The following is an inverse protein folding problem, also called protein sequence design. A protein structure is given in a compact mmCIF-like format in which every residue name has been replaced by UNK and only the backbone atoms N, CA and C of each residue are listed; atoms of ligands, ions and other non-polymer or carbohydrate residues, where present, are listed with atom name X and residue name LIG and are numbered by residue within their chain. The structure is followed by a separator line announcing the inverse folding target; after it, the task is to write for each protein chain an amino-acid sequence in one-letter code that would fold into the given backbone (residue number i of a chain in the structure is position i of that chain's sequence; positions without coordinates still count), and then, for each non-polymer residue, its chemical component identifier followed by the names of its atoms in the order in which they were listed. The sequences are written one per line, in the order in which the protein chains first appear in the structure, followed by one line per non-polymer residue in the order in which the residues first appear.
data_IF_516208487937
#
_entry.id   IF_516208487937
#
_cell.length_a   1.000
_cell.length_b   1.000
_cell.length_c   1.000
_cell.angle_alpha   90.00
_cell.angle_beta   90.00
_cell.angle_gamma   90.00
#
_symmetry.space_group_name_H-M   'P 1'
#
loop_
_entity.id
_entity.type
_entity.pdbx_description
1 polymer ?
#
# COMPACT_ATOMS: atom_id res chain seq x y z
N UNK A 1 4.82 -15.37 -1.14
CA UNK A 1 4.96 -16.30 -0.23
C UNK A 1 5.40 -15.70 1.37
N UNK A 2 6.84 -14.86 1.18
CA UNK A 2 6.85 -13.61 2.23
C UNK A 2 6.77 -12.34 2.93
N UNK A 3 5.86 -11.81 1.89
CA UNK A 3 4.75 -10.27 2.44
C UNK A 3 4.08 -10.57 3.25
N UNK A 4 2.99 -11.84 3.07
CA UNK A 4 1.78 -11.87 3.93
C UNK A 4 2.07 -12.67 5.56
N UNK A 5 3.33 -13.96 5.66
CA UNK A 5 3.66 -13.82 6.50
C UNK A 5 4.72 -12.99 7.40
N UNK A 6 4.96 -12.00 6.41
CA UNK A 6 5.71 -10.77 7.28
C UNK A 6 4.76 -10.22 8.61
N UNK A 7 3.34 -9.80 7.80
CA UNK A 7 2.71 -8.94 8.50
C UNK A 7 1.80 -9.71 10.07
N UNK A 8 2.20 -10.75 9.62
CA UNK A 8 1.41 -12.03 10.94
C UNK A 8 2.17 -11.88 11.92
N UNK A 9 3.28 -12.21 11.81
CA UNK A 9 4.18 -12.02 12.90
C UNK A 9 4.51 -10.78 13.59
N UNK A 10 3.89 -9.44 12.89
CA UNK A 10 4.64 -8.33 13.02
C UNK A 10 3.40 -7.93 14.07
N UNK A 11 2.17 -8.17 13.35
CA UNK A 11 0.59 -8.11 14.56
C UNK A 11 1.28 -8.91 15.97
N UNK A 12 1.12 -9.69 15.91
CA UNK A 12 1.92 -11.17 16.85
C UNK A 12 2.53 -10.19 18.08
N UNK A 13 3.67 -9.78 17.28
CA UNK A 13 4.67 -9.11 18.35
C UNK A 13 4.51 -7.74 18.97
N UNK A 14 2.97 -6.99 17.77
CA UNK A 14 2.54 -5.81 18.52
C UNK A 14 1.67 -5.77 19.75
N UNK A 15 0.89 -6.86 20.09
CA UNK A 15 0.42 -7.07 21.12
C UNK A 15 1.27 -7.12 22.64
N UNK A 16 2.35 -7.63 22.53
CA UNK A 16 3.36 -8.40 23.73
C UNK A 16 4.12 -6.69 24.07
N UNK A 17 4.07 -5.75 23.46
CA UNK A 17 5.46 -4.92 24.15
C UNK A 17 4.57 -3.46 24.48
N UNK A 18 3.66 -3.93 25.75
CA UNK A 18 3.02 -2.58 26.66
C UNK A 18 4.15 -2.94 27.91
N UNK A 19 5.18 -2.10 28.02
CA UNK A 19 5.66 -1.89 30.15
C UNK A 19 6.86 -1.59 29.89
N UNK A 20 7.45 0.02 29.96
CA UNK A 20 8.38 0.08 30.96
C UNK A 20 8.62 1.71 30.51
N UNK A 21 8.08 2.83 31.39
CA UNK A 21 8.49 3.94 31.35
C UNK A 21 9.60 3.93 32.32
N UNK A 22 10.88 4.57 32.03
CA UNK A 22 11.81 5.44 32.82
C UNK A 22 12.64 6.45 32.46
N UNK A 23 12.20 7.45 33.24
CA UNK A 23 12.45 8.60 33.09
C UNK A 23 13.85 8.86 33.93
N UNK A 24 15.27 9.33 33.89
CA UNK A 24 15.09 10.32 34.67
C UNK A 24 15.59 11.67 33.69
N UNK A 25 15.53 13.13 34.66
CA UNK A 25 16.48 14.30 34.63
C UNK A 25 17.64 13.96 34.81
N UNK A 26 18.05 14.84 34.10
CA UNK A 26 19.66 15.67 34.33
C UNK A 26 19.51 16.82 33.67
N UNK A 27 19.53 17.81 34.75
CA UNK A 27 19.84 19.07 34.68
C UNK A 27 21.31 20.03 34.68
N UNK A 28 21.44 20.43 33.85
CA UNK A 28 22.99 21.41 34.31
C UNK A 28 24.24 21.38 33.00
N UNK A 29 24.57 22.40 32.48
CA UNK A 29 25.58 23.42 32.44
C UNK A 29 25.80 24.11 30.98
N UNK A 30 25.61 25.39 30.88
CA UNK A 30 26.03 26.49 29.47
C UNK A 30 27.16 26.52 29.86
N UNK A 31 28.35 25.74 28.63
CA UNK A 31 29.49 26.18 28.19
C UNK A 31 29.49 26.74 26.84
N UNK A 32 29.40 28.49 26.89
CA UNK A 32 29.82 29.27 25.84
C UNK A 32 31.01 29.32 25.27
N UNK A 33 30.86 28.00 24.01
CA UNK A 33 32.31 28.25 22.80
C UNK A 33 31.52 28.98 21.77
N UNK A 34 31.94 30.01 21.41
CA UNK A 34 31.91 30.56 20.11
C UNK A 34 32.26 29.48 19.08
N UNK A 35 31.99 28.50 17.99
CA UNK A 35 32.20 27.50 17.53
C UNK A 35 31.41 28.36 16.42
N UNK A 36 31.84 29.24 14.82
CA UNK A 36 31.40 29.11 13.76
C UNK A 36 31.22 28.17 13.18
N UNK A 37 30.34 27.49 12.95
CA UNK A 37 29.68 26.63 12.36
C UNK A 37 29.77 27.16 10.69
N UNK A 38 30.87 26.86 10.10
CA UNK A 38 30.99 27.20 8.67
C UNK A 38 30.23 25.45 8.70
N UNK A 39 28.40 26.27 7.68
CA UNK A 39 27.57 25.13 7.33
C UNK A 39 28.37 25.03 6.03
N UNK A 40 29.14 23.62 6.16
CA UNK A 40 29.44 23.16 4.37
C UNK A 40 27.83 22.83 4.94
N UNK A 41 26.91 23.10 3.98
CA UNK A 41 26.23 22.09 3.37
C UNK A 41 26.59 21.21 2.09
N UNK A 42 26.83 19.85 3.06
CA UNK A 42 26.99 18.98 1.81
C UNK A 42 25.73 18.23 2.42
N UNK A 43 25.29 19.25 1.36
CA UNK A 43 24.16 17.64 1.18
C UNK A 43 24.97 16.92 0.34
N UNK A 44 24.24 15.77 1.30
CA UNK A 44 24.53 14.40 0.94
C UNK A 44 23.46 13.89 -0.61
N UNK A 45 24.00 14.09 -1.15
CA UNK A 45 23.37 13.71 -2.76
C UNK A 45 22.95 11.93 -2.07
N UNK A 46 21.42 12.48 -1.50
CA UNK A 46 20.61 11.15 -0.87
C UNK A 46 20.14 10.30 -2.35
N UNK A 47 21.37 9.32 -2.58
CA UNK A 47 21.39 8.58 -3.86
C UNK A 47 19.98 7.92 -4.60
N UNK A 48 19.60 8.61 -5.20
CA UNK A 48 18.24 8.50 -6.60
C UNK A 48 18.37 6.70 -7.42
N UNK A 49 17.56 6.14 -6.91
CA UNK A 49 17.37 4.88 -7.37
C UNK A 49 16.56 4.64 -8.41
N UNK A 50 17.68 4.87 -9.49
CA UNK A 50 16.87 4.72 -11.16
C UNK A 50 16.44 2.66 -11.17
N UNK A 51 15.53 2.46 -11.70
CA UNK A 51 15.27 1.14 -12.63
C UNK A 51 14.08 1.61 -13.02
N UNK A 52 14.08 0.48 -13.70
CA UNK A 52 12.94 -0.70 -14.62
C UNK A 52 12.31 -1.01 -13.91
N UNK A 53 10.39 -1.48 -14.30
CA UNK A 53 9.35 -2.20 -13.59
C UNK A 53 8.47 -2.32 -14.44
N UNK A 54 8.08 -3.96 -14.05
CA UNK A 54 6.89 -4.27 -15.34
C UNK A 54 5.89 -4.67 -14.21
N UNK A 55 4.59 -4.13 -15.02
CA UNK A 55 3.84 -4.45 -14.49
C UNK A 55 2.27 -5.11 -15.83
N UNK A 56 1.27 -5.61 -15.24
CA UNK A 56 0.57 -6.09 -16.40
C UNK A 56 -0.97 -6.27 -15.54
N UNK A 57 -2.01 -6.11 -16.75
CA UNK A 57 -2.89 -6.13 -15.96
C UNK A 57 -4.19 -6.50 -17.17
N UNK A 58 -4.97 -7.85 -16.76
CA UNK A 58 -6.06 -8.38 -17.86
C UNK A 58 -6.60 -7.61 -17.71
N UNK A 59 -7.30 -7.00 -19.01
CA UNK A 59 -8.29 -6.60 -19.58
C UNK A 59 -9.80 -7.51 -19.47
N UNK A 60 -10.77 -7.01 -18.55
CA UNK A 60 -12.08 -7.89 -18.53
C UNK A 60 -13.00 -7.06 -19.00
N UNK A 61 -14.31 -7.90 -19.30
CA UNK A 61 -15.29 -7.38 -19.34
C UNK A 61 -15.91 -6.26 -18.19
N UNK A 62 -16.15 -5.13 -18.76
CA UNK A 62 -16.30 -3.93 -17.86
C UNK A 62 -15.01 -3.20 -17.48
N UNK A 63 -13.82 -3.35 -18.38
CA UNK A 63 -12.89 -2.63 -17.78
C UNK A 63 -12.92 -1.51 -19.26
N UNK A 64 -12.23 -0.70 -19.11
CA UNK A 64 -11.47 0.25 -20.34
C UNK A 64 -10.37 0.11 -20.40
N UNK A 65 -9.66 0.60 -21.59
CA UNK A 65 -8.47 0.09 -21.48
C UNK A 65 -7.50 1.20 -21.21
N UNK A 66 -8.35 2.57 -21.07
CA UNK A 66 -7.33 3.38 -20.24
C UNK A 66 -6.92 2.88 -18.44
N UNK A 67 -8.20 2.01 -18.19
CA UNK A 67 -7.89 1.61 -16.79
C UNK A 67 -7.04 0.82 -16.99
N UNK A 68 -7.05 -0.44 -17.87
CA UNK A 68 -6.29 -1.61 -17.61
C UNK A 68 -4.71 -0.64 -17.94
N UNK A 69 -4.48 0.35 -18.39
CA UNK A 69 -3.49 0.73 -19.00
C UNK A 69 -2.84 1.63 -17.24
N UNK A 70 -3.62 2.27 -16.60
CA UNK A 70 -3.31 2.80 -15.61
C UNK A 70 -3.41 1.82 -14.04
N UNK A 71 -3.78 0.67 -14.11
CA UNK A 71 -3.55 -0.27 -13.28
C UNK A 71 -2.22 -1.30 -13.54
N UNK A 72 -1.81 -1.10 -15.18
CA UNK A 72 -0.75 -1.87 -15.22
C UNK A 72 0.67 -1.12 -14.95
N UNK A 73 0.58 0.17 -15.32
CA UNK A 73 1.57 1.11 -14.80
C UNK A 73 1.69 1.36 -13.30
N UNK A 74 0.67 1.37 -12.61
CA UNK A 74 0.43 1.50 -11.10
C UNK A 74 0.96 0.16 -10.80
N UNK A 75 0.85 -0.94 -11.06
CA UNK A 75 1.45 -2.26 -10.89
C UNK A 75 2.94 -2.15 -10.35
N UNK A 76 3.35 -1.38 -11.70
CA UNK A 76 4.49 -1.58 -12.21
C UNK A 76 5.62 -0.60 -11.22
N UNK A 77 4.94 0.11 -10.96
CA UNK A 77 5.12 1.70 -10.06
C UNK A 77 5.43 0.96 -8.82
N UNK A 78 4.49 0.37 -8.30
CA UNK A 78 4.12 0.39 -6.90
C UNK A 78 5.49 -1.49 -6.44
N UNK A 79 5.50 -2.00 -7.23
CA UNK A 79 6.36 -2.85 -7.81
C UNK A 79 8.00 -2.38 -7.58
N UNK A 80 8.27 -1.14 -8.13
CA UNK A 80 9.55 -0.53 -8.46
C UNK A 80 9.41 0.39 -6.74
N UNK A 81 8.59 0.57 -6.02
CA UNK A 81 8.53 1.48 -4.79
C UNK A 81 8.95 0.40 -3.95
N UNK A 82 8.23 -0.76 -3.96
CA UNK A 82 8.44 -1.49 -2.72
C UNK A 82 10.25 -2.48 -2.84
N UNK A 83 10.76 -2.53 -3.90
CA UNK A 83 12.00 -2.24 -3.74
C UNK A 83 12.94 -1.46 -3.55
N UNK A 84 12.74 -0.14 -4.12
CA UNK A 84 13.32 0.40 -3.26
C UNK A 84 12.81 0.98 -1.75
N UNK A 85 12.11 0.47 -1.34
CA UNK A 85 11.97 0.80 -0.16
C UNK A 85 12.39 -0.64 0.60
N UNK A 86 12.08 -1.89 0.67
CA UNK A 86 13.47 -2.45 0.68
C UNK A 86 15.43 -2.14 0.85
N UNK A 87 15.36 -1.84 -0.07
CA UNK A 87 16.77 -0.78 -0.13
C UNK A 87 17.04 0.29 0.59
N UNK A 88 16.02 1.47 0.99
CA UNK A 88 16.31 2.42 1.66
C UNK A 88 15.68 1.66 3.57
N UNK A 89 15.30 0.45 3.34
CA UNK A 89 14.84 0.29 4.96
C UNK A 89 16.16 -0.38 5.70
N UNK A 90 17.19 -0.98 4.88
CA UNK A 90 18.05 -1.30 5.43
C UNK A 90 19.27 -0.20 6.24
N UNK A 91 18.62 0.71 5.77
CA UNK A 91 19.72 2.17 6.41
C UNK A 91 19.30 3.42 6.93
N UNK A 92 17.79 3.50 7.42
CA UNK A 92 17.44 4.68 7.93
C UNK A 92 16.04 4.44 7.68
N UNK A 93 15.24 3.93 7.31
CA UNK A 93 13.91 4.42 6.70
C UNK A 93 12.66 3.62 7.70
N UNK A 94 13.23 2.42 8.51
CA UNK A 94 12.75 1.47 9.31
C UNK A 94 11.70 1.89 10.41
N UNK A 95 12.22 3.07 10.93
CA UNK A 95 11.29 4.07 11.88
C UNK A 95 9.82 4.85 11.43
N UNK A 96 10.27 4.96 10.14
CA UNK A 96 9.53 6.38 9.32
C UNK A 96 8.28 5.72 8.35
N UNK A 97 7.89 4.35 8.21
CA UNK A 97 7.62 3.39 7.82
C UNK A 97 5.95 2.90 8.55
N UNK A 98 6.91 2.63 9.59
CA UNK A 98 6.09 1.42 11.37
C UNK A 98 5.13 0.93 10.35
N UNK A 99 3.63 1.43 10.97
CA UNK A 99 2.11 1.10 10.71
C UNK A 99 1.32 1.31 9.57
N UNK A 100 1.92 2.43 8.53
CA UNK A 100 1.47 3.28 7.73
C UNK A 100 2.27 2.62 6.59
N UNK A 101 2.84 1.68 6.68
CA UNK A 101 4.03 1.42 5.43
C UNK A 101 2.94 1.30 4.27
N UNK A 102 2.12 0.33 3.99
CA UNK A 102 1.53 0.08 2.64
C UNK A 102 0.89 1.48 2.26
N UNK A 103 0.27 1.81 2.93
CA UNK A 103 -0.21 3.67 2.50
C UNK A 103 0.69 4.29 1.82
N UNK A 104 1.48 4.70 2.64
CA UNK A 104 3.48 5.40 2.39
C UNK A 104 3.65 4.81 0.57
N UNK A 105 3.65 3.83 0.64
CA UNK A 105 4.29 2.63 -0.56
C UNK A 105 3.33 3.43 -1.71
N UNK A 106 1.85 3.16 -1.26
CA UNK A 106 1.02 3.24 -2.42
C UNK A 106 0.99 4.03 -2.96
N UNK A 107 0.48 5.71 -2.24
CA UNK A 107 1.27 6.93 -2.26
C UNK A 107 2.07 7.28 -3.17
N UNK A 108 3.18 6.63 -2.72
CA UNK A 108 4.82 6.77 -3.54
C UNK A 108 4.57 6.35 -4.63
N UNK A 109 4.09 5.44 -4.96
CA UNK A 109 3.13 4.50 -6.47
C UNK A 109 2.80 5.89 -7.24
N UNK A 110 1.55 6.41 -6.73
CA UNK A 110 0.60 7.26 -7.37
C UNK A 110 1.54 8.42 -7.93
N UNK A 111 2.60 9.02 -6.89
CA UNK A 111 3.24 10.33 -7.11
C UNK A 111 4.07 10.21 -8.00
N UNK A 112 4.99 8.86 -8.26
CA UNK A 112 6.41 9.10 -8.76
C UNK A 112 5.41 9.31 -10.48
N UNK A 113 6.36 10.21 -11.11
CA UNK A 113 6.58 10.24 -12.49
C UNK A 113 7.48 9.01 -13.47
N UNK A 114 6.68 8.56 -14.07
CA UNK A 114 7.38 7.64 -14.80
C UNK A 114 7.34 7.69 -16.64
N UNK A 115 8.35 7.25 -17.00
CA UNK A 115 8.53 6.84 -18.66
C UNK A 115 8.37 5.22 -19.01
N UNK A 116 7.28 5.38 -19.68
CA UNK A 116 6.74 4.11 -20.47
C UNK A 116 7.38 3.83 -21.59
N UNK A 117 8.60 2.70 -21.53
CA UNK A 117 9.74 1.82 -22.17
C UNK A 117 8.61 1.40 -23.15
N UNK A 118 7.74 0.70 -23.17
CA UNK A 118 6.96 -0.22 -24.04
C UNK A 118 5.86 -0.61 -23.12
N UNK A 119 4.87 -0.62 -24.36
CA UNK A 119 3.44 -0.91 -23.96
C UNK A 119 2.92 -2.45 -24.70
N UNK A 120 2.49 -3.19 -24.40
CA UNK A 120 1.85 -4.29 -25.47
C UNK A 120 0.74 -4.92 -24.81
N UNK A 121 -0.27 -5.38 -25.76
CA UNK A 121 -1.60 -6.13 -25.37
C UNK A 121 -1.28 -7.73 -26.06
N UNK A 122 -1.03 -8.55 -25.08
CA UNK A 122 -0.82 -10.07 -25.84
C UNK A 122 -2.03 -10.52 -25.41
N UNK A 123 -2.51 -11.43 -25.72
CA UNK A 123 -3.72 -12.16 -26.09
C UNK A 123 -3.42 -13.62 -25.10
N UNK A 124 -4.02 -13.65 -24.18
CA UNK A 124 -3.42 -15.07 -22.91
C UNK A 124 -5.22 -15.59 -22.61
N UNK A 125 -5.16 -16.55 -22.86
CA UNK A 125 -6.37 -17.16 -22.22
C UNK A 125 -7.51 -16.90 -22.97
N UNK A 126 -7.66 -16.36 -24.62
CA UNK A 126 -8.80 -15.44 -25.06
C UNK A 126 -8.11 -14.09 -24.40
N UNK A 127 -7.82 -13.55 -23.47
CA UNK A 127 -8.23 -11.83 -22.63
C UNK A 127 -6.74 -11.04 -23.43
N UNK A 128 -6.96 -9.95 -23.77
CA UNK A 128 -5.74 -9.14 -23.60
C UNK A 128 -5.53 -8.66 -22.58
N UNK A 129 -4.10 -8.66 -21.94
CA UNK A 129 -3.17 -8.13 -20.57
C UNK A 129 -2.48 -6.91 -21.37
N UNK A 130 -2.89 -6.11 -20.49
CA UNK A 130 -1.38 -4.47 -20.54
C UNK A 130 -0.71 -5.15 -20.51
N UNK A 131 0.61 -4.78 -20.69
CA UNK A 131 2.06 -5.04 -20.26
C UNK A 131 2.66 -4.36 -20.57
N UNK A 132 3.05 -3.43 -19.32
CA UNK A 132 3.99 -1.91 -19.48
C UNK A 132 5.51 -2.38 -18.60
N UNK A 133 6.66 -1.70 -19.61
CA UNK A 133 7.56 -2.16 -18.70
C UNK A 133 7.93 0.10 -18.47
N UNK A 134 8.33 0.04 -17.29
CA UNK A 134 8.52 1.53 -17.15
C UNK A 134 9.83 1.58 -16.60
N UNK A 135 10.46 3.22 -16.78
CA UNK A 135 11.13 3.32 -16.58
C UNK A 135 11.40 4.69 -15.07
N UNK A 136 11.53 4.54 -14.00
CA UNK A 136 11.20 5.69 -13.21
C UNK A 136 12.52 5.76 -12.25
N UNK A 137 12.33 7.09 -11.26
CA UNK A 137 13.73 7.30 -10.29
C UNK A 137 12.84 7.71 -9.44
N UNK A 138 13.39 6.64 -8.30
CA UNK A 138 13.38 7.14 -6.74
C UNK A 138 13.87 7.74 -5.78
N UNK A 139 13.46 8.94 -4.69
CA UNK A 139 14.24 9.30 -3.87
C UNK A 139 13.95 9.10 -2.50
N UNK A 140 14.75 8.76 -1.48
CA UNK A 140 14.33 8.72 -0.27
C UNK A 140 13.12 10.08 0.26
N UNK A 141 13.28 11.19 -0.52
CA UNK A 141 12.56 12.34 -0.52
C UNK A 141 10.73 11.85 -0.66
N UNK A 142 10.67 10.99 -1.58
CA UNK A 142 9.80 10.60 -2.31
C UNK A 142 8.36 9.87 -1.32
N UNK A 143 9.14 9.25 0.02
CA UNK A 143 8.54 8.17 0.58
C UNK A 143 7.99 9.50 1.92
N UNK A 144 8.98 10.56 1.98
CA UNK A 144 9.09 11.90 2.92
C UNK A 144 7.42 12.29 2.70
N UNK A 145 7.75 12.80 1.23
CA UNK A 145 6.56 13.46 0.68
C UNK A 145 4.81 12.98 0.81
N UNK A 146 4.89 11.79 0.49
CA UNK A 146 3.95 10.46 0.69
C UNK A 146 4.02 9.95 1.71
N UNK A 147 4.43 10.55 2.86
CA UNK A 147 4.34 10.19 4.79
C UNK A 147 3.28 11.83 4.72
N UNK A 148 4.09 12.66 4.55
CA UNK A 148 3.53 14.23 4.47
C UNK A 148 2.07 13.98 4.55
N UNK A 149 1.85 14.04 3.44
CA UNK A 149 0.21 13.66 2.43
C UNK A 149 -0.41 12.65 3.45
N UNK A 150 0.13 11.34 3.75
CA UNK A 150 -1.40 10.37 4.67
C UNK A 150 -1.52 11.59 5.84
N UNK A 151 -0.18 11.56 6.41
CA UNK A 151 -0.69 12.99 7.52
C UNK A 151 -2.00 13.92 7.79
N UNK A 152 -1.71 14.65 6.18
CA UNK A 152 -2.62 15.45 6.17
C UNK A 152 -4.15 14.72 5.82
N UNK A 153 -4.29 13.67 5.23
CA UNK A 153 -5.23 12.96 5.19
C UNK A 153 -5.57 12.40 5.90
N UNK A 154 -5.25 12.35 6.88
CA UNK A 154 -5.54 11.32 8.38
C UNK A 154 -6.04 12.58 8.87
N UNK A 155 -5.63 13.87 8.88
CA UNK A 155 -5.88 15.29 9.82
C UNK A 155 -7.57 15.54 9.25
N UNK A 156 -7.23 15.96 8.10
CA UNK A 156 -8.91 16.07 7.23
C UNK A 156 -10.00 14.96 8.03
N UNK A 157 -9.66 13.52 7.81
CA UNK A 157 -10.97 12.61 8.48
C UNK A 157 -10.94 12.95 9.47
N UNK A 158 -10.35 12.85 10.50
CA UNK A 158 -10.51 12.85 12.15
C UNK A 158 -11.59 14.80 12.35
N UNK A 159 -11.14 15.12 11.49
CA UNK A 159 -11.72 16.76 11.38
C UNK A 159 -13.14 16.53 10.94
N UNK A 160 -13.74 15.48 10.34
CA UNK A 160 -14.61 15.02 9.16
C UNK A 160 -15.64 14.30 10.37
N UNK A 161 -14.85 13.58 11.15
CA UNK A 161 -15.66 12.40 11.90
C UNK A 161 -16.04 12.60 12.82
N UNK A 162 -16.60 13.85 12.97
CA UNK A 162 -16.85 14.88 14.00
C UNK A 162 -18.16 15.27 13.41
N UNK A 163 -18.14 14.83 12.12
CA UNK A 163 -19.10 15.58 11.48
C UNK A 163 -20.15 14.62 10.77
N UNK A 164 -21.15 13.77 11.42
CA UNK A 164 -21.44 12.58 10.53
C UNK A 164 -21.20 11.35 9.98
N UNK A 165 -21.79 10.45 9.90
CA UNK A 165 -21.45 9.22 9.18
C UNK A 165 -21.10 9.55 7.45
N UNK A 166 -20.35 10.47 7.24
CA UNK A 166 -19.45 10.83 6.15
C UNK A 166 -19.47 9.24 5.24
N UNK A 167 -20.39 9.35 4.21
CA UNK A 167 -20.00 8.04 3.07
C UNK A 167 -18.71 8.62 2.49
N UNK A 168 -17.63 7.47 2.67
CA UNK A 168 -16.43 7.94 2.27
C UNK A 168 -16.64 7.89 0.53
N UNK A 169 -15.98 9.39 0.16
CA UNK A 169 -16.03 10.16 -1.14
C UNK A 169 -15.22 9.63 -1.97
N UNK A 170 -15.40 8.80 -2.98
CA UNK A 170 -14.35 7.92 -3.81
C UNK A 170 -14.09 8.88 -5.05
N UNK A 171 -12.69 9.54 -5.78
CA UNK A 171 -12.30 10.73 -6.54
C UNK A 171 -12.56 9.75 -7.73
N UNK A 172 -13.43 10.38 -8.60
CA UNK A 172 -13.32 10.17 -10.25
C UNK A 172 -12.20 9.87 -10.78
N UNK A 173 -11.04 10.97 -10.24
CA UNK A 173 -9.99 10.42 -10.93
C UNK A 173 -8.82 8.86 -10.69
N UNK A 174 -8.24 8.36 -11.51
CA UNK A 174 -7.63 7.16 -11.83
C UNK A 174 -6.05 7.19 -10.78
N UNK A 175 -6.34 6.85 -9.39
CA UNK A 175 -5.35 7.04 -8.59
C UNK A 175 -5.34 6.13 -7.37
N UNK A 176 -5.46 4.68 -7.94
CA UNK A 176 -5.55 3.47 -7.58
C UNK A 176 -4.73 3.52 -6.19
N UNK A 177 -3.59 3.77 -6.27
CA UNK A 177 -2.73 3.93 -5.07
C UNK A 177 -3.43 4.52 -4.01
N UNK A 178 -4.12 5.78 -3.87
CA UNK A 178 -4.17 6.57 -3.16
C UNK A 178 -5.70 5.97 -2.72
N UNK A 179 -6.43 5.45 -3.89
CA UNK A 179 -7.72 4.64 -3.56
C UNK A 179 -7.52 3.56 -2.39
N UNK A 180 -6.14 2.66 -2.55
CA UNK A 180 -6.09 1.43 -2.06
C UNK A 180 -5.51 2.01 -0.36
N UNK A 181 -4.56 2.84 -0.41
CA UNK A 181 -4.32 3.60 0.63
C UNK A 181 -5.23 4.11 1.69
N UNK A 182 -6.33 4.48 1.39
CA UNK A 182 -7.19 4.99 1.93
C UNK A 182 -8.07 3.75 2.62
N UNK A 183 -8.22 2.27 1.90
CA UNK A 183 -8.71 1.30 2.88
C UNK A 183 -7.78 0.98 3.71
N UNK A 184 -6.48 0.60 3.20
CA UNK A 184 -5.67 0.42 4.40
C UNK A 184 -5.54 1.29 6.19
N UNK A 185 -5.84 2.57 5.64
CA UNK A 185 -5.95 3.23 6.64
C UNK A 185 -7.51 3.22 7.34
N UNK A 186 -8.35 3.20 6.84
CA UNK A 186 -9.55 2.69 7.35
C UNK A 186 -9.58 1.12 8.20
N UNK A 187 -8.81 0.45 7.77
CA UNK A 187 -7.99 -0.98 8.27
C UNK A 187 -7.56 -0.69 9.79
N UNK A 188 -6.61 0.25 9.21
CA UNK A 188 -5.79 0.45 10.39
C UNK A 188 -6.28 1.24 12.02
N UNK A 189 -7.43 1.80 11.22
CA UNK A 189 -8.04 2.66 12.28
C UNK A 189 -8.96 1.96 12.79
N UNK A 190 -9.10 0.53 12.75
CA UNK A 190 -10.28 -0.78 13.07
C UNK A 190 -12.04 -0.13 12.57
N UNK A 191 -12.28 0.71 11.72
CA UNK A 191 -12.84 1.31 10.80
C UNK A 191 -13.73 0.19 9.74
N UNK A 192 -13.89 -1.17 10.32
CA UNK A 192 -13.71 -2.24 9.11
C UNK A 192 -14.94 -2.63 8.86
N UNK A 193 -15.88 -1.73 9.30
CA UNK A 193 -17.70 -1.97 8.55
C UNK A 193 -17.41 -0.47 7.43
N UNK A 194 -16.60 0.56 7.50
CA UNK A 194 -16.30 1.52 6.86
C UNK A 194 -15.49 1.13 5.50
N UNK A 195 -14.39 0.52 5.91
CA UNK A 195 -13.97 -0.23 5.06
C UNK A 195 -14.02 -1.09 3.93
N UNK A 196 -15.05 -1.66 4.41
CA UNK A 196 -15.77 -2.88 3.18
C UNK A 196 -16.88 -2.11 2.53
N UNK A 197 -17.37 -1.04 2.95
CA UNK A 197 -18.16 -0.07 2.17
C UNK A 197 -17.41 0.95 0.96
N UNK A 198 -16.10 0.81 1.31
CA UNK A 198 -14.94 1.85 0.82
C UNK A 198 -14.47 1.20 -0.37
N UNK A 199 -14.61 -0.74 0.46
CA UNK A 199 -13.98 -1.43 -0.89
C UNK A 199 -15.21 -2.01 -1.82
N UNK A 200 -16.58 -1.99 -1.45
CA UNK A 200 -17.32 -1.99 -2.40
C UNK A 200 -17.44 -0.76 -3.48
N UNK A 201 -17.43 0.34 -3.06
CA UNK A 201 -17.34 1.27 -4.12
C UNK A 201 -16.19 1.41 -5.11
N UNK A 202 -15.30 1.04 -4.71
CA UNK A 202 -14.07 1.11 -5.60
C UNK A 202 -13.71 -0.77 -6.28
N UNK A 203 -14.49 -1.66 -5.91
CA UNK A 203 -15.33 -2.38 -6.92
C UNK A 203 -15.72 -2.36 -7.89
N UNK A 204 -16.64 -1.25 -7.89
CA UNK A 204 -17.82 -0.44 -8.63
C UNK A 204 -16.64 0.34 -9.76
N UNK A 205 -15.74 0.89 -8.94
CA UNK A 205 -14.41 2.01 -9.91
C UNK A 205 -13.53 1.26 -10.91
N UNK A 206 -13.36 -0.16 -10.24
CA UNK A 206 -11.86 -0.62 -10.74
C UNK A 206 -12.68 -2.78 -10.55
N UNK A 207 -13.78 -2.83 -11.12
CA UNK A 207 -14.39 -3.84 -10.82
C UNK A 207 -14.00 -5.26 -10.97
N UNK A 208 -12.43 -5.22 -11.65
CA UNK A 208 -11.80 -6.41 -11.91
C UNK A 208 -10.02 -6.60 -11.52
N UNK A 209 -10.01 -5.41 -10.30
CA UNK A 209 -8.36 -5.61 -9.90
C UNK A 209 -8.89 -6.15 -8.59
N UNK A 210 -7.84 -7.51 -8.55
CA UNK A 210 -7.27 -8.02 -7.72
C UNK A 210 -7.48 -7.96 -6.03
N UNK A 211 -6.54 -6.68 -6.00
CA UNK A 211 -5.99 -6.12 -5.00
C UNK A 211 -6.98 -6.02 -4.21
N UNK A 212 -7.94 -5.38 -4.38
CA UNK A 212 -9.66 -5.00 -4.03
C UNK A 212 -10.05 -6.29 -3.14
N UNK A 213 -10.15 -7.45 -3.86
CA UNK A 213 -10.36 -8.55 -3.35
C UNK A 213 -9.59 -9.04 -2.31
N UNK A 214 -8.05 -8.98 -2.42
CA UNK A 214 -6.78 -9.15 -1.46
C UNK A 214 -7.41 -8.34 0.03
N UNK A 215 -7.98 -7.06 0.02
CA UNK A 215 -7.80 -6.11 0.92
C UNK A 215 -9.36 -6.28 1.84
N UNK A 216 -9.98 -7.16 0.85
CA UNK A 216 -11.96 -7.68 1.47
C UNK A 216 -11.02 -8.51 2.49
N UNK A 217 -10.27 -9.51 1.80
CA UNK A 217 -9.99 -10.42 2.40
C UNK A 217 -9.22 -10.46 3.83
N UNK A 218 -8.72 -9.72 3.56
CA UNK A 218 -7.97 -9.21 5.20
C UNK A 218 -8.91 -8.29 6.25
N UNK A 219 -10.19 -7.83 5.73
CA UNK A 219 -11.17 -6.99 6.20
C UNK A 219 -11.57 -8.20 6.90
N UNK A 220 -12.46 -8.87 6.15
CA UNK A 220 -13.12 -9.77 6.80
C UNK A 220 -12.25 -11.27 7.74
N UNK A 221 -11.49 -10.77 7.40
CA UNK A 221 -10.18 -12.13 8.78
C UNK A 221 -10.04 -11.46 9.92
N UNK A 222 -9.95 -9.81 9.75
CA UNK A 222 -10.41 -8.66 11.22
C UNK A 222 -11.22 -8.86 11.83
N UNK A 223 -12.38 -9.02 11.02
CA UNK A 223 -13.92 -9.15 11.41
C UNK A 223 -14.15 -10.70 12.07
N UNK A 224 -13.35 -11.84 11.88
CA UNK A 224 -13.41 -12.95 11.76
C UNK A 224 -14.98 -13.86 10.98
N UNK A 225 -14.55 -13.38 9.96
CA UNK A 225 -15.61 -13.81 9.10
C UNK A 225 -14.83 -15.17 8.15
N UNK A 226 -14.69 -16.28 8.33
CA UNK A 226 -13.71 -16.72 7.21
C UNK A 226 -14.88 -17.09 6.00
N UNK A 227 -15.62 -18.02 5.69
CA UNK A 227 -16.23 -17.68 4.97
C UNK A 227 -16.45 -16.49 3.77
N UNK A 228 -16.34 -15.54 4.59
CA UNK A 228 -16.55 -14.13 3.16
C UNK A 228 -14.74 -13.98 3.30
N UNK A 229 -13.77 -14.21 3.85
CA UNK A 229 -12.75 -14.00 3.72
C UNK A 229 -12.15 -14.95 2.68
N UNK A 230 -12.48 -16.52 2.88
CA UNK A 230 -12.24 -17.56 1.95
C UNK A 230 -12.67 -17.04 -0.02
N UNK A 231 -14.17 -16.48 0.11
CA UNK A 231 -14.96 -16.21 -0.78
C UNK A 231 -14.25 -15.08 -1.71
N UNK A 232 -13.38 -14.18 -0.85
CA UNK A 232 -13.13 -12.89 -1.78
C UNK A 232 -11.49 -13.24 -1.97
N UNK A 233 -10.38 -13.97 -1.15
CA UNK A 233 -9.72 -14.65 -1.82
C UNK A 233 -9.93 -15.74 -3.26
N UNK A 234 -10.55 -16.01 -3.14
CA UNK A 234 -11.25 -16.87 -4.57
C UNK A 234 -10.79 -15.95 -6.04
N UNK A 235 -11.99 -15.08 -5.34
CA UNK A 235 -12.20 -14.10 -6.42
C UNK A 235 -11.01 -13.30 -6.38
N UNK A 236 -9.71 -12.84 -5.98
CA UNK A 236 -8.91 -12.57 -6.21
C UNK A 236 -7.63 -13.48 -6.82
N UNK A 237 -8.05 -14.48 -6.55
CA UNK A 237 -7.30 -15.73 -6.80
C UNK A 237 -7.92 -15.68 -9.02
N UNK A 238 -9.45 -16.18 -9.04
CA UNK A 238 -10.28 -15.82 -10.34
C UNK A 238 -9.33 -14.78 -11.03
N UNK A 239 -9.09 -13.68 -10.62
CA UNK A 239 -8.45 -12.55 -11.06
C UNK A 239 -7.35 -12.19 -11.43
N UNK A 240 -6.55 -13.31 -11.22
CA UNK A 240 -5.22 -13.41 -11.56
C UNK A 240 -4.07 -13.08 -10.23
N UNK A 241 -4.94 -13.17 -8.98
CA UNK A 241 -3.99 -12.62 -7.76
C UNK A 241 -2.88 -13.80 -7.58
N UNK A 242 -1.42 -13.99 -7.72
CA UNK A 242 -0.68 -14.80 -7.18
C UNK A 242 -0.72 -14.59 -5.60
N UNK A 243 -0.88 -13.92 -5.11
CA UNK A 243 -1.04 -13.96 -3.75
C UNK A 243 -2.26 -14.69 -3.00
N UNK A 244 -3.53 -14.00 -3.38
CA UNK A 244 -4.96 -14.29 -3.36
C UNK A 244 -4.61 -15.86 -3.64
N UNK A 245 -4.22 -16.58 -4.35
CA UNK A 245 -4.43 -17.85 -5.03
C UNK A 245 -3.24 -18.93 -4.20
N UNK A 246 -1.98 -18.01 -3.39
CA UNK A 246 -1.43 -18.70 -1.88
C UNK A 246 -2.51 -18.99 -1.14
N UNK A 247 -2.67 -17.86 -1.18
CA UNK A 247 -2.83 -17.51 0.67
C UNK A 247 -4.23 -18.03 0.76
N UNK A 248 -5.48 -18.79 -0.31
CA UNK A 248 -6.20 -19.58 -0.40
C UNK A 248 -6.00 -20.88 0.20
N UNK A 249 -4.95 -21.55 -0.39
CA UNK A 249 -4.56 -22.64 -0.16
C UNK A 249 -4.09 -23.06 1.08
N UNK A 250 -3.70 -22.00 1.78
CA UNK A 250 -2.94 -22.23 2.99
C UNK A 250 -4.25 -21.99 4.18
N UNK A 251 -5.68 -21.93 3.75
CA UNK A 251 -6.78 -22.12 4.42
C UNK A 251 -7.50 -23.17 4.37
N UNK A 252 -7.44 -24.42 5.06
CA UNK A 252 -7.92 -25.79 4.93
C UNK A 252 -8.93 -25.57 4.80
N UNK A 253 -9.81 -25.69 3.72
CA UNK A 253 -10.56 -25.85 3.38
C UNK A 253 -11.86 -26.66 4.72
N UNK A 254 -12.79 -26.58 5.00
CA UNK A 254 -13.63 -26.97 5.85
C UNK A 254 -13.84 -28.77 5.53
N UNK A 255 -13.37 -29.94 5.82
CA UNK A 255 -13.73 -30.72 5.19
C UNK A 255 -15.22 -30.73 4.98
N UNK A 256 -15.84 -31.32 3.95
CA UNK A 256 -17.47 -31.40 4.24
C UNK A 256 -17.76 -32.90 3.94
N UNK A 257 -17.63 -32.96 5.79
CA UNK A 257 -18.22 -34.17 6.16
C UNK A 257 -19.57 -35.03 5.47
N UNK A 258 -18.97 -35.74 4.20
CA UNK A 258 -20.40 -36.76 3.61
C UNK A 258 -21.63 -37.19 4.67
#
# INVERSE_FOLDING_TARGET
METYFYHHDHLKRYLSSKMAVFFPAMVGLAILFGISIVSSSAASELNSFEMEAEGSYSLRGGDTKTQAQSLAVFAAKRSAVQAAARYFSQKELIELFGKKRLEIINITADNLTSTTLQENWPMMENQPICSVRIKLVIKPSDFIEAQIENLQLEKKVSAQSYREEMEPVISNTLLPGHDIAEAYRLIRMQSLRTAVIYLDRLQKKYPNWPVIFEVKALVFYLQHKPKKMEAALQKACELGSQSGCSDLKMFPQPKVQP
#
